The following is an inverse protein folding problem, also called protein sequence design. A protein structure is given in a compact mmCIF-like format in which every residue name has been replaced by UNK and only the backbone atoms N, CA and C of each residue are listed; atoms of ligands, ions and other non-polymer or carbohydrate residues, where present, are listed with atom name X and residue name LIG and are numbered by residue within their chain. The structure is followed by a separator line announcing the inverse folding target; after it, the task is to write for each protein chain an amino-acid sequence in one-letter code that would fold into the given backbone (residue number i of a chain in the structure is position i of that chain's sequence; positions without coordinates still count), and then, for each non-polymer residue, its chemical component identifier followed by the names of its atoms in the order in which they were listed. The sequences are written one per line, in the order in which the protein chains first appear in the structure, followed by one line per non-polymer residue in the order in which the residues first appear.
data_IF_935993234471
#
_entry.id   IF_935993234471
#
_cell.length_a   1.000
_cell.length_b   1.000
_cell.length_c   1.000
_cell.angle_alpha   90.00
_cell.angle_beta   90.00
_cell.angle_gamma   90.00
#
_symmetry.space_group_name_H-M   'P 1'
#
loop_
_entity.id
_entity.type
_entity.pdbx_description
1 polymer ?
#
# COMPACT_ATOMS: atom_id res chain seq x y z
N UNK A 1 13.19 -0.87 -19.76
CA UNK A 1 14.18 -1.09 -18.69
C UNK A 1 13.89 -0.95 -17.36
N UNK A 2 14.66 -2.10 -16.38
CA UNK A 2 14.24 -2.24 -14.83
C UNK A 2 14.70 -1.27 -14.56
N UNK A 3 14.01 -0.32 -13.46
CA UNK A 3 14.81 0.43 -12.71
C UNK A 3 15.17 0.04 -11.21
N UNK A 4 16.90 -0.02 -10.76
CA UNK A 4 17.17 -0.47 -9.66
C UNK A 4 17.34 0.54 -8.59
N UNK A 5 17.35 0.10 -7.71
CA UNK A 5 17.58 1.05 -6.21
C UNK A 5 19.06 0.92 -5.89
N UNK A 6 19.87 1.86 -5.29
CA UNK A 6 21.00 2.07 -5.08
C UNK A 6 21.81 0.82 -4.76
N UNK A 7 21.16 0.34 -3.36
CA UNK A 7 21.20 -1.02 -3.08
C UNK A 7 21.21 -2.52 -4.00
N UNK A 8 20.73 -2.38 -5.17
CA UNK A 8 21.05 -2.94 -5.96
C UNK A 8 21.59 -3.10 -7.11
N UNK A 9 22.81 -2.38 -7.18
CA UNK A 9 23.86 -2.24 -8.35
C UNK A 9 24.80 -3.21 -8.57
N UNK A 10 24.85 -4.10 -7.79
CA UNK A 10 25.42 -5.80 -8.19
C UNK A 10 24.56 -6.61 -8.98
N UNK A 11 23.47 -6.78 -8.21
CA UNK A 11 22.06 -7.25 -8.99
C UNK A 11 21.81 -7.02 -10.23
N UNK A 12 21.85 -5.57 -10.64
CA UNK A 12 21.91 -4.70 -11.96
C UNK A 12 22.78 -5.48 -13.05
N UNK A 13 24.40 -5.52 -12.25
CA UNK A 13 25.27 -6.13 -13.30
C UNK A 13 25.30 -7.04 -13.38
N UNK A 14 24.71 -8.00 -12.50
CA UNK A 14 24.71 -9.87 -13.33
C UNK A 14 23.33 -9.74 -14.15
N UNK A 15 21.98 -9.26 -13.62
CA UNK A 15 21.20 -9.04 -14.67
C UNK A 15 21.48 -8.43 -16.11
N UNK A 16 22.19 -7.32 -16.30
CA UNK A 16 22.91 -7.07 -17.68
C UNK A 16 23.93 -8.20 -18.22
N UNK A 17 24.63 -8.49 -17.41
CA UNK A 17 25.40 -9.71 -18.30
C UNK A 17 24.30 -10.63 -18.73
N UNK A 18 23.36 -11.27 -17.89
CA UNK A 18 22.63 -12.33 -18.59
C UNK A 18 21.69 -11.55 -19.60
N UNK A 19 21.35 -10.22 -19.57
CA UNK A 19 20.74 -10.09 -20.76
C UNK A 19 21.72 -10.09 -22.36
N UNK A 20 23.16 -9.13 -22.12
CA UNK A 20 24.11 -9.32 -22.82
C UNK A 20 24.22 -11.33 -23.84
N UNK A 21 24.14 -11.65 -22.64
CA UNK A 21 24.73 -12.97 -23.03
C UNK A 21 23.38 -13.93 -23.70
N UNK A 22 22.58 -13.17 -23.21
CA UNK A 22 21.32 -13.63 -24.18
C UNK A 22 20.75 -13.54 -25.49
N UNK A 23 21.12 -12.79 -25.94
CA UNK A 23 21.49 -11.65 -26.62
C UNK A 23 22.40 -12.13 -27.83
N UNK A 24 23.72 -12.74 -27.41
CA UNK A 24 24.41 -13.25 -27.82
C UNK A 24 24.17 -14.91 -28.68
N UNK A 25 23.15 -15.68 -27.89
CA UNK A 25 23.22 -17.08 -27.81
C UNK A 25 21.99 -17.15 -29.17
N UNK A 26 21.52 -16.30 -29.27
CA UNK A 26 20.36 -16.67 -31.15
C UNK A 26 21.00 -17.52 -32.02
N UNK A 27 22.45 -17.68 -31.55
CA UNK A 27 23.07 -18.69 -32.49
C UNK A 27 22.86 -20.51 -32.15
N UNK A 28 22.48 -20.84 -30.60
CA UNK A 28 22.54 -22.09 -30.39
C UNK A 28 23.80 -22.61 -29.58
N UNK A 29 24.59 -22.03 -28.89
CA UNK A 29 25.28 -22.84 -28.30
C UNK A 29 25.47 -22.86 -26.89
N UNK A 30 25.40 -24.07 -26.53
CA UNK A 30 25.38 -25.40 -25.30
C UNK A 30 26.27 -23.96 -24.25
N UNK A 31 27.21 -23.76 -24.29
CA UNK A 31 28.18 -22.90 -23.49
C UNK A 31 27.58 -21.75 -22.94
N UNK A 32 26.79 -20.77 -23.56
CA UNK A 32 25.96 -19.82 -23.06
C UNK A 32 25.04 -19.96 -22.34
N UNK A 33 24.39 -21.16 -22.77
CA UNK A 33 22.88 -21.40 -21.69
C UNK A 33 23.21 -21.75 -20.38
N UNK A 34 24.16 -22.76 -19.88
CA UNK A 34 24.91 -22.63 -19.10
C UNK A 34 25.29 -21.97 -18.48
N UNK A 35 26.30 -20.87 -18.55
CA UNK A 35 26.33 -19.68 -18.09
C UNK A 35 25.87 -18.69 -17.71
N UNK A 36 24.41 -18.70 -18.49
CA UNK A 36 23.38 -17.97 -18.21
C UNK A 36 22.62 -18.16 -17.26
N UNK A 37 22.83 -19.66 -16.57
CA UNK A 37 22.20 -20.31 -15.82
C UNK A 37 22.71 -19.99 -14.77
N UNK A 38 23.81 -19.78 -14.55
CA UNK A 38 24.66 -19.94 -13.24
C UNK A 38 24.65 -18.38 -12.94
N UNK A 39 24.90 -17.40 -13.94
CA UNK A 39 25.04 -16.07 -13.59
C UNK A 39 22.78 -15.88 -13.04
N UNK A 40 22.07 -16.65 -13.34
CA UNK A 40 20.89 -16.36 -12.56
C UNK A 40 21.01 -16.98 -11.40
N UNK A 41 21.29 -18.07 -11.05
CA UNK A 41 21.38 -18.42 -9.70
C UNK A 41 22.07 -17.64 -9.05
N UNK A 42 23.51 -17.13 -9.03
CA UNK A 42 23.99 -16.05 -8.33
C UNK A 42 23.35 -14.77 -7.97
N UNK A 43 22.30 -14.17 -9.22
CA UNK A 43 21.85 -13.31 -9.05
C UNK A 43 20.56 -13.29 -7.93
N UNK A 44 19.80 -14.78 -8.47
CA UNK A 44 18.55 -15.19 -7.21
C UNK A 44 19.24 -15.13 -5.71
N UNK A 45 20.45 -15.70 -5.64
CA UNK A 45 20.72 -15.92 -3.94
C UNK A 45 21.46 -14.54 -3.82
N UNK A 46 22.28 -13.61 -4.54
CA UNK A 46 22.35 -12.03 -4.08
C UNK A 46 20.73 -11.14 -3.83
N UNK A 47 19.78 -11.37 -4.32
CA UNK A 47 18.34 -10.65 -4.01
C UNK A 47 18.04 -11.59 -2.53
N UNK A 48 18.11 -12.91 -2.53
CA UNK A 48 17.47 -13.56 -1.20
C UNK A 48 18.61 -12.95 -0.04
N UNK A 49 19.96 -12.51 -0.51
CA UNK A 49 20.30 -12.23 0.89
C UNK A 49 20.14 -10.33 0.74
N UNK A 50 20.13 -9.82 -0.04
CA UNK A 50 19.83 -8.55 0.20
C UNK A 50 18.75 -8.04 1.01
N UNK A 51 17.55 -8.83 0.39
CA UNK A 51 16.12 -8.14 0.60
C UNK A 51 15.86 -9.20 2.18
N UNK A 52 16.37 -10.00 2.32
CA UNK A 52 16.19 -10.76 3.97
C UNK A 52 17.08 -9.56 4.50
N UNK A 53 17.84 -8.76 4.34
CA UNK A 53 18.51 -8.18 5.13
C UNK A 53 18.05 -6.34 5.35
N UNK A 54 17.10 -6.06 4.23
CA UNK A 54 16.71 -4.87 4.20
C UNK A 54 16.87 -3.92 5.34
N UNK A 55 17.63 -3.00 5.81
CA UNK A 55 16.70 -2.03 6.75
C UNK A 55 15.91 -1.36 6.25
N UNK A 56 15.23 -0.45 7.77
CA UNK A 56 14.25 0.24 7.64
C UNK A 56 14.31 1.35 6.33
N UNK A 57 15.39 2.07 5.96
CA UNK A 57 14.92 2.84 4.93
C UNK A 57 15.53 2.37 3.55
N UNK A 58 15.97 1.31 3.64
CA UNK A 58 15.25 0.61 2.31
C UNK A 58 14.35 -0.14 1.78
N UNK A 59 13.74 -0.55 2.86
CA UNK A 59 12.02 -1.02 2.68
C UNK A 59 11.66 0.35 2.49
N UNK A 60 11.85 2.28 3.01
CA UNK A 60 11.31 3.05 2.73
C UNK A 60 11.45 3.18 1.06
N UNK A 61 12.63 2.77 -0.18
CA UNK A 61 12.87 2.97 -1.31
C UNK A 61 12.38 2.38 -2.04
N UNK A 62 11.90 0.16 -1.11
CA UNK A 62 11.35 -0.34 -1.95
C UNK A 62 9.87 -0.19 -2.17
N UNK A 63 9.13 0.42 -0.72
CA UNK A 63 7.66 1.11 -0.46
C UNK A 63 7.46 1.72 -1.89
N UNK A 64 8.83 2.88 -2.31
CA UNK A 64 8.42 3.90 -3.13
C UNK A 64 8.66 3.83 -4.75
N UNK A 65 9.11 2.23 -4.88
CA UNK A 65 9.70 1.90 -5.89
C UNK A 65 8.74 2.30 -7.10
N UNK A 66 9.11 3.06 -8.61
CA UNK A 66 8.00 3.55 -9.28
C UNK A 66 7.77 2.42 -10.02
N UNK A 67 7.77 1.63 -10.41
CA UNK A 67 7.24 0.54 -10.45
C UNK A 67 6.22 -0.77 -9.76
N UNK A 68 5.89 -0.25 -8.55
CA UNK A 68 5.28 -0.88 -7.68
C UNK A 68 4.17 -0.92 -7.88
N UNK A 69 3.01 -2.11 -7.83
CA UNK A 69 1.93 -1.96 -8.24
C UNK A 69 0.97 -1.24 -7.75
N UNK A 70 0.73 -0.14 -8.26
CA UNK A 70 -0.94 0.91 -7.79
C UNK A 70 -2.17 0.85 -7.59
N UNK A 71 -3.05 0.93 -6.64
CA UNK A 71 -4.58 0.88 -6.92
C UNK A 71 -4.76 0.52 -7.80
N UNK A 72 -4.82 0.80 -8.88
CA UNK A 72 -5.86 0.29 -10.34
C UNK A 72 -5.41 -0.51 -10.63
N UNK A 73 -4.28 -1.03 -10.38
CA UNK A 73 -3.37 -2.46 -11.03
C UNK A 73 -3.87 -3.40 -10.29
N UNK A 74 -3.79 -3.70 -9.22
CA UNK A 74 -5.06 -4.43 -8.21
C UNK A 74 -6.26 -4.12 -8.12
N UNK A 75 -7.06 -2.71 -8.74
CA UNK A 75 -8.44 -2.97 -9.17
C UNK A 75 -8.60 -3.63 -9.94
N UNK A 76 -7.97 -3.55 -11.11
CA UNK A 76 -7.77 -4.72 -12.72
C UNK A 76 -7.73 -5.99 -12.52
N UNK A 77 -6.77 -6.25 -12.03
CA UNK A 77 -6.69 -7.72 -11.38
C UNK A 77 -7.75 -8.16 -10.43
N UNK A 78 -7.90 -7.89 -9.81
CA UNK A 78 -8.72 -8.50 -8.69
C UNK A 78 -10.11 -8.39 -8.73
N UNK A 79 -10.96 -7.39 -9.27
CA UNK A 79 -12.04 -6.95 -9.38
C UNK A 79 -12.89 -7.12 -10.83
N UNK A 80 -13.76 -7.99 -10.69
CA UNK A 80 -14.62 -7.64 -12.14
C UNK A 80 -15.69 -6.74 -11.97
N UNK A 81 -16.05 -6.31 -12.97
CA UNK A 81 -17.38 -5.95 -13.30
C UNK A 81 -17.39 -4.29 -12.45
N UNK A 82 -15.80 -4.02 -12.36
CA UNK A 82 -15.51 -2.73 -11.81
C UNK A 82 -16.68 -1.42 -11.99
N UNK A 83 -17.36 -0.80 -11.67
CA UNK A 83 -17.90 0.52 -11.85
C UNK A 83 -17.32 1.49 -11.09
N UNK A 84 -16.65 2.65 -11.45
CA UNK A 84 -15.90 3.73 -10.43
C UNK A 84 -17.35 4.34 -10.40
N UNK A 85 -17.09 5.64 -9.14
CA UNK A 85 -17.68 6.52 -8.91
C UNK A 85 -17.19 8.08 -8.48
N UNK A 86 -17.22 8.53 -9.08
CA UNK A 86 -16.50 9.78 -9.01
C UNK A 86 -17.36 10.56 -8.32
N UNK A 87 -16.55 11.66 -8.11
CA UNK A 87 -17.24 12.90 -7.16
C UNK A 87 -17.26 12.55 -5.77
N UNK A 88 -17.07 14.16 -5.00
CA UNK A 88 -17.52 13.76 -3.57
C UNK A 88 -19.21 14.35 -3.41
N UNK A 89 -19.94 14.90 -4.17
CA UNK A 89 -21.11 15.23 -4.35
C UNK A 89 -21.23 16.90 -3.55
N UNK A 90 -20.45 17.16 -3.10
CA UNK A 90 -19.84 18.95 -2.54
C UNK A 90 -19.17 19.42 -3.14
N UNK A 91 -18.05 19.45 -4.17
CA UNK A 91 -17.32 20.54 -4.52
C UNK A 91 -16.80 19.58 -6.10
N UNK A 92 -16.05 18.76 -5.94
CA UNK A 92 -15.40 18.06 -7.20
C UNK A 92 -14.87 16.61 -7.23
N UNK A 93 -14.14 16.52 -8.08
CA UNK A 93 -13.86 15.21 -8.00
C UNK A 93 -12.57 15.40 -7.59
N UNK A 94 -11.73 14.07 -6.51
CA UNK A 94 -10.25 14.17 -6.26
C UNK A 94 -9.59 12.68 -6.84
N UNK A 95 -9.00 13.03 -7.90
CA UNK A 95 -8.19 11.53 -9.02
C UNK A 95 -7.59 10.54 -8.09
N UNK A 96 -6.92 11.47 -6.63
CA UNK A 96 -5.85 10.83 -5.56
C UNK A 96 -6.44 9.73 -4.95
N UNK A 97 -7.76 9.30 -5.19
CA UNK A 97 -8.72 8.24 -4.54
C UNK A 97 -9.39 7.72 -5.72
N UNK A 98 -8.92 6.61 -5.92
CA UNK A 98 -10.08 6.28 -6.64
C UNK A 98 -11.26 5.03 -6.22
N UNK A 99 -12.43 4.92 -6.43
CA UNK A 99 -13.34 4.03 -5.49
C UNK A 99 -14.38 3.81 -6.40
N UNK A 100 -15.26 2.74 -6.39
CA UNK A 100 -16.13 1.85 -7.07
C UNK A 100 -16.72 1.04 -6.74
N UNK A 101 -17.61 0.23 -6.86
CA UNK A 101 -18.35 -0.98 -6.65
C UNK A 101 -18.02 -1.93 -7.80
N UNK A 102 -18.21 -3.25 -6.92
CA UNK A 102 -17.00 -4.22 -8.50
C UNK A 102 -17.22 -5.73 -7.86
N UNK A 103 -17.31 -7.16 -8.21
CA UNK A 103 -16.82 -8.02 -7.45
C UNK A 103 -15.67 -9.21 -7.32
N UNK A 104 -15.72 -9.05 -6.34
CA UNK A 104 -14.16 -9.79 -5.49
C UNK A 104 -14.75 -11.26 -5.46
N UNK A 105 -14.10 -11.97 -5.95
CA UNK A 105 -14.39 -13.94 -6.28
C UNK A 105 -16.04 -14.01 -5.87
N UNK A 106 -16.78 -13.35 -6.88
CA UNK A 106 -18.13 -13.74 -6.26
C UNK A 106 -18.89 -12.74 -5.55
N UNK A 107 -18.40 -12.04 -4.45
CA UNK A 107 -18.95 -11.02 -3.34
C UNK A 107 -18.98 -9.49 -4.87
N UNK A 108 -20.24 -8.88 -3.71
CA UNK A 108 -20.31 -7.63 -4.69
C UNK A 108 -19.44 -6.80 -3.54
N UNK A 109 -19.00 -5.95 -3.68
CA UNK A 109 -17.62 -5.18 -3.07
C UNK A 109 -17.68 -3.62 -3.37
N UNK A 110 -17.43 -2.84 -2.32
CA UNK A 110 -16.93 -1.50 -2.18
C UNK A 110 -15.28 -1.51 -2.42
N UNK A 111 -14.71 -1.21 -3.04
CA UNK A 111 -13.64 -0.87 -3.10
C UNK A 111 -13.11 0.68 -3.18
N UNK A 112 -12.17 1.08 -2.58
CA UNK A 112 -11.54 2.69 -2.22
C UNK A 112 -9.56 2.10 -2.22
N UNK A 113 -9.34 3.58 -3.24
CA UNK A 113 -7.97 2.74 -3.22
C UNK A 113 -7.32 4.46 -3.38
N UNK A 114 -5.94 4.81 -2.70
CA UNK A 114 -5.00 5.49 -3.15
C UNK A 114 -4.78 5.27 -4.63
N UNK A 115 -4.03 6.33 -5.07
CA UNK A 115 -3.50 6.29 -6.63
C UNK A 115 -2.84 7.24 -6.79
N UNK A 116 -1.56 7.10 -7.14
CA UNK A 116 -0.16 7.59 -7.68
C UNK A 116 0.16 7.90 -8.82
N UNK A 117 -0.59 7.50 -9.76
CA UNK A 117 -0.32 7.11 -11.09
C UNK A 117 1.27 6.51 -11.86
N UNK A 118 1.11 6.01 -12.56
CA UNK A 118 2.10 5.37 -13.02
C UNK A 118 3.48 5.91 -13.76
N UNK A 119 3.18 6.61 -14.38
CA UNK A 119 4.10 7.59 -15.40
C UNK A 119 3.92 9.72 -14.50
N UNK A 120 4.54 10.25 -14.92
CA UNK A 120 4.75 11.54 -14.67
C UNK A 120 3.42 12.19 -14.78
N UNK A 121 2.68 12.32 -15.72
CA UNK A 121 1.12 12.98 -16.07
C UNK A 121 0.67 12.62 -15.23
N UNK A 122 0.20 11.17 -14.89
CA UNK A 122 -0.53 10.36 -14.06
C UNK A 122 -0.49 10.28 -12.92
N UNK A 123 0.82 10.72 -12.29
CA UNK A 123 1.66 10.73 -10.99
C UNK A 123 0.88 12.65 -10.65
N UNK A 124 1.09 13.61 -11.73
CA UNK A 124 0.50 15.43 -11.65
C UNK A 124 -0.75 15.10 -11.42
N UNK A 125 -1.79 13.99 -12.14
CA UNK A 125 -2.85 14.15 -12.08
C UNK A 125 -3.55 13.95 -10.98
N UNK A 126 -3.04 12.51 -10.38
CA UNK A 126 -3.64 12.03 -9.13
C UNK A 126 -3.02 12.23 -7.46
N UNK A 127 -1.97 13.85 -7.78
CA UNK A 127 -1.42 14.13 -6.95
C UNK A 127 -0.52 13.65 -6.32
N UNK A 128 0.09 12.57 -6.76
CA UNK A 128 1.40 11.58 -6.21
C UNK A 128 0.80 10.77 -5.22
N UNK A 129 -0.81 10.48 -4.69
CA UNK A 129 -1.51 10.17 -3.80
C UNK A 129 -1.78 10.75 -3.22
N UNK A 130 -1.70 11.80 -2.78
CA UNK A 130 -1.71 12.90 -1.48
C UNK A 130 -3.63 13.52 -1.65
N UNK A 131 -4.66 13.04 -1.42
CA UNK A 131 -5.70 13.33 -1.32
C UNK A 131 -6.09 14.94 -0.91
N UNK A 132 -6.86 15.66 -1.42
CA UNK A 132 -7.56 16.25 -0.62
C UNK A 132 -8.87 16.58 0.10
N UNK A 133 -9.79 17.28 0.18
CA UNK A 133 -11.02 16.81 1.14
C UNK A 133 -11.94 16.31 0.75
N UNK A 134 -11.93 16.62 -0.51
CA UNK A 134 -12.91 15.92 -1.71
C UNK A 134 -12.89 14.43 -2.31
N UNK A 135 -11.33 14.02 -1.85
CA UNK A 135 -11.19 12.46 -2.34
C UNK A 135 -11.33 11.84 -0.99
N UNK A 136 -11.21 12.45 0.35
CA UNK A 136 -11.73 11.88 2.25
C UNK A 136 -13.83 11.65 1.91
N UNK A 137 -14.24 12.80 1.16
CA UNK A 137 -15.66 12.66 1.53
C UNK A 137 -16.12 11.98 0.06
N UNK A 138 -15.26 11.98 -0.95
CA UNK A 138 -15.72 10.54 -2.06
C UNK A 138 -15.63 9.75 -1.14
N UNK A 139 -14.66 9.09 -0.42
CA UNK A 139 -14.70 7.71 0.83
C UNK A 139 -15.55 7.62 1.51
N UNK A 140 -16.03 8.41 2.14
CA UNK A 140 -17.30 8.54 3.22
C UNK A 140 -18.61 8.29 2.56
N UNK A 141 -18.71 9.00 1.38
CA UNK A 141 -19.98 8.60 0.27
C UNK A 141 -20.31 6.47 0.54
N UNK A 142 -18.61 6.26 -0.43
CA UNK A 142 -18.91 5.16 -0.30
C UNK A 142 -18.87 4.50 0.39
N UNK A 143 -18.11 4.19 1.70
CA UNK A 143 -18.43 3.75 3.18
C UNK A 143 -19.89 3.63 3.21
N UNK A 144 -20.75 5.00 3.22
CA UNK A 144 -21.92 5.18 3.45
C UNK A 144 -22.92 4.42 3.03
N UNK A 145 -22.50 4.15 1.48
CA UNK A 145 -23.16 3.37 0.24
C UNK A 145 -23.23 1.70 0.60
N UNK A 146 -21.72 1.21 1.21
CA UNK A 146 -21.88 -0.09 1.54
C UNK A 146 -22.55 -0.11 3.05
N UNK A 147 -22.37 0.61 3.82
CA UNK A 147 -23.26 0.44 5.34
C UNK A 147 -24.49 0.56 5.09
N UNK A 148 -25.04 0.81 3.72
CA UNK A 148 -26.34 0.74 3.68
C UNK A 148 -26.76 -0.32 2.95
N UNK A 149 -26.39 -1.20 1.90
CA UNK A 149 -25.93 -2.54 1.43
C UNK A 149 -25.54 -3.40 2.09
N UNK A 150 -25.17 -3.81 2.94
CA UNK A 150 -24.14 -4.30 3.81
C UNK A 150 -22.83 -4.92 2.82
N UNK A 151 -22.66 -4.10 1.85
CA UNK A 151 -21.37 -4.75 1.19
C UNK A 151 -19.67 -4.42 1.58
N UNK A 152 -19.13 -5.96 1.74
CA UNK A 152 -17.81 -5.54 2.37
C UNK A 152 -17.05 -4.50 1.84
N UNK A 153 -16.06 -4.26 2.06
CA UNK A 153 -14.85 -2.67 1.85
C UNK A 153 -13.54 -3.58 2.00
N UNK A 154 -13.49 -2.88 0.71
CA UNK A 154 -11.79 -3.42 0.52
C UNK A 154 -11.07 -2.22 -0.09
N UNK A 155 -10.17 -1.32 0.98
CA UNK A 155 -9.30 -0.51 0.82
C UNK A 155 -7.95 -0.61 0.29
N UNK A 156 -7.45 0.17 -0.29
CA UNK A 156 -5.82 -0.20 -0.38
C UNK A 156 -5.12 1.48 -0.46
N UNK A 157 -3.96 1.01 0.45
CA UNK A 157 -3.67 2.32 0.80
C UNK A 157 -2.25 2.57 0.20
N UNK A 158 -1.98 4.05 0.10
CA UNK A 158 -0.93 4.07 -0.98
C UNK A 158 -0.49 5.68 -1.16
N UNK A 159 0.18 6.09 0.01
CA UNK A 159 0.07 7.45 0.51
C UNK A 159 1.02 7.92 0.81
N UNK A 160 1.74 9.12 0.65
CA UNK A 160 2.78 9.77 1.58
C UNK A 160 2.04 10.87 2.73
N UNK A 161 0.72 10.89 2.29
CA UNK A 161 0.17 11.68 3.56
C UNK A 161 -1.28 12.33 2.62
N UNK A 162 -2.04 13.07 3.54
CA UNK A 162 -2.73 14.32 2.77
C UNK A 162 -2.08 15.18 2.11
N UNK A 163 -2.91 16.07 1.23
CA UNK A 163 -2.59 17.12 0.40
C UNK A 163 -2.41 18.37 1.15
N UNK A 164 -1.18 19.33 1.85
CA UNK A 164 -0.72 19.88 2.63
C UNK A 164 -0.99 21.25 1.80
N UNK A 165 -1.55 21.39 1.04
CA UNK A 165 -2.05 22.74 0.53
C UNK A 165 -3.44 23.56 0.71
N UNK A 166 -2.57 25.00 0.80
CA UNK A 166 -4.02 26.30 1.76
C UNK A 166 -5.26 26.05 0.87
N UNK A 167 -5.22 25.55 -0.41
CA UNK A 167 -6.84 25.23 -0.61
C UNK A 167 -7.72 23.61 -0.16
N UNK A 168 -6.51 22.76 0.04
CA UNK A 168 -7.24 21.75 0.95
C UNK A 168 -7.72 22.28 2.49
N UNK A 169 -6.54 23.09 3.26
CA UNK A 169 -6.52 23.17 4.70
C UNK A 169 -8.11 24.17 4.30
N UNK A 170 -8.31 25.06 3.79
CA UNK A 170 -9.57 26.31 3.18
C UNK A 170 -10.81 25.32 2.76
N UNK A 171 -10.83 24.09 2.72
CA UNK A 171 -12.56 23.47 2.41
C UNK A 171 -12.11 21.77 3.55
N UNK A 172 -11.37 22.42 4.49
CA UNK A 172 -11.56 21.61 5.73
C UNK A 172 -10.69 19.94 5.35
N UNK A 173 -9.49 20.17 5.01
CA UNK A 173 -8.87 18.59 4.90
C UNK A 173 -8.91 18.14 6.23
N UNK A 174 -8.24 18.78 7.50
CA UNK A 174 -8.59 17.78 8.37
C UNK A 174 -10.04 17.42 9.14
N UNK A 175 -11.20 18.20 8.53
CA UNK A 175 -11.80 17.37 9.41
C UNK A 175 -12.53 16.02 8.04
N UNK A 176 -12.72 16.38 7.11
CA UNK A 176 -12.34 15.33 5.98
C UNK A 176 -12.10 14.13 6.28
N UNK A 177 -10.35 14.31 7.15
CA UNK A 177 -9.83 12.97 7.52
C UNK A 177 -10.42 12.48 8.81
N UNK A 178 -10.44 13.04 9.39
CA UNK A 178 -11.33 12.86 11.03
C UNK A 178 -12.56 11.90 10.46
N UNK A 179 -13.11 13.01 9.71
CA UNK A 179 -14.84 11.94 9.51
C UNK A 179 -14.89 10.95 8.39
N UNK A 180 -13.78 10.64 7.59
CA UNK A 180 -13.62 9.43 7.19
C UNK A 180 -13.35 8.17 7.79
N UNK A 181 -12.09 8.57 9.08
CA UNK A 181 -11.91 7.73 10.50
C UNK A 181 -13.15 7.22 11.12
N UNK A 182 -13.86 8.01 11.03
CA UNK A 182 -15.49 8.18 11.81
C UNK A 182 -15.89 6.88 11.17
N UNK A 183 -16.19 7.38 9.86
CA UNK A 183 -17.00 6.82 8.91
C UNK A 183 -16.56 4.97 8.79
N UNK A 184 -15.48 5.16 8.58
CA UNK A 184 -14.66 3.62 8.72
C UNK A 184 -15.18 3.27 10.62
N UNK A 185 -14.73 3.55 11.15
CA UNK A 185 -15.12 3.06 12.93
C UNK A 185 -16.56 2.74 12.89
N UNK A 186 -17.90 3.73 12.25
CA UNK A 186 -18.72 3.54 12.26
C UNK A 186 -19.53 2.38 11.36
N UNK A 187 -18.73 1.84 10.46
CA UNK A 187 -19.28 1.19 9.29
C UNK A 187 -19.90 -0.24 10.02
N UNK A 188 -20.82 -0.99 9.32
CA UNK A 188 -21.59 -2.27 9.98
C UNK A 188 -21.14 -3.30 9.02
N UNK A 189 -20.44 -2.71 8.15
CA UNK A 189 -20.45 -3.92 7.25
C UNK A 189 -18.36 -4.74 7.26
N UNK A 190 -18.17 -5.88 6.72
CA UNK A 190 -16.72 -5.99 6.96
C UNK A 190 -15.86 -4.85 6.23
N UNK A 191 -14.52 -4.39 7.07
CA UNK A 191 -13.77 -3.72 6.31
C UNK A 191 -12.41 -4.19 6.54
N UNK A 192 -11.75 -4.51 5.23
CA UNK A 192 -10.65 -5.02 5.00
C UNK A 192 -9.48 -3.76 4.53
N UNK A 193 -8.56 -3.56 4.80
CA UNK A 193 -7.15 -2.39 4.78
C UNK A 193 -5.98 -3.04 4.17
N UNK A 194 -5.36 -2.97 2.99
CA UNK A 194 -4.35 -3.18 2.40
C UNK A 194 -3.32 -1.92 2.38
N UNK A 195 -2.09 -1.89 3.36
CA UNK A 195 -1.29 -0.83 3.36
C UNK A 195 -0.09 -1.87 1.41
N UNK A 196 -0.30 -0.97 0.25
CA UNK A 196 0.60 -1.55 -0.78
C UNK A 196 1.78 -1.14 -0.75
N UNK A 197 1.59 0.21 -0.61
CA UNK A 197 2.99 0.78 -0.36
C UNK A 197 3.73 2.26 0.46
N UNK A 198 3.50 2.88 0.35
CA UNK A 198 3.15 3.82 1.62
C UNK A 198 1.96 4.10 2.51
N UNK A 199 2.20 4.03 3.65
CA UNK A 199 0.95 4.32 4.50
C UNK A 199 1.42 5.80 5.38
N UNK A 200 1.18 6.62 5.12
CA UNK A 200 1.07 7.59 5.23
C UNK A 200 0.81 9.32 5.91
N UNK A 201 0.76 8.86 7.22
CA UNK A 201 0.02 9.88 8.36
C UNK A 201 -1.37 10.22 8.32
N UNK A 202 -2.15 11.16 8.42
CA UNK A 202 -3.57 11.07 8.41
C UNK A 202 -4.34 10.67 7.45
N UNK A 203 -3.81 10.57 6.29
CA UNK A 203 -4.12 9.95 4.87
C UNK A 203 -3.99 8.51 4.59
N UNK A 204 -3.41 7.83 5.44
CA UNK A 204 -3.49 6.63 5.35
C UNK A 204 -4.57 5.93 6.49
N UNK A 205 -4.03 6.52 7.85
CA UNK A 205 -5.71 6.33 8.45
C UNK A 205 -7.21 6.73 8.36
N UNK A 206 -7.20 7.87 7.54
CA UNK A 206 -8.31 7.83 6.99
C UNK A 206 -9.27 6.50 6.32
N UNK A 207 -8.27 5.38 5.80
CA UNK A 207 -8.94 4.81 4.98
C UNK A 207 -8.53 3.65 5.52
N UNK A 208 -7.84 3.03 6.30
CA UNK A 208 -7.30 1.80 7.19
C UNK A 208 -7.44 1.92 8.76
N UNK A 209 -8.69 2.71 9.03
CA UNK A 209 -9.18 1.93 10.08
C UNK A 209 -10.30 0.77 10.21
N UNK A 210 -9.89 -0.38 9.42
CA UNK A 210 -10.49 -1.46 9.39
C UNK A 210 -10.23 -2.64 10.94
N UNK A 211 -11.21 -3.91 10.14
CA UNK A 211 -11.59 -4.75 11.31
C UNK A 211 -10.26 -5.75 11.05
N UNK A 212 -9.60 -5.66 9.74
CA UNK A 212 -8.24 -6.04 9.52
C UNK A 212 -7.87 -5.33 8.58
N UNK A 213 -6.36 -4.78 9.08
CA UNK A 213 -4.63 -4.22 8.25
C UNK A 213 -4.61 -5.06 7.98
N UNK A 214 -4.02 -5.33 7.01
CA UNK A 214 -3.31 -6.27 6.17
C UNK A 214 -2.29 -5.02 5.60
N UNK A 215 -0.71 -5.47 5.83
CA UNK A 215 0.44 -4.67 5.17
C UNK A 215 1.62 -5.88 4.22
N UNK A 216 1.38 -5.00 3.02
CA UNK A 216 2.57 -5.63 2.02
C UNK A 216 4.10 -6.08 2.91
N UNK A 217 4.50 -6.97 2.78
CA UNK A 217 6.28 -7.03 3.86
C UNK A 217 7.07 -6.08 3.37
N UNK A 218 7.29 -4.94 2.39
CA UNK A 218 8.35 -4.50 2.40
C UNK A 218 7.76 -2.80 1.82
N UNK A 219 6.10 -2.36 1.94
CA UNK A 219 5.43 -1.36 2.31
C UNK A 219 5.85 -1.05 3.92
N UNK A 220 5.71 0.65 4.04
CA UNK A 220 5.80 1.09 5.15
C UNK A 220 4.66 2.00 5.89
N UNK A 221 4.50 2.03 7.08
CA UNK A 221 3.56 2.70 7.95
C UNK A 221 3.70 3.51 9.01
N UNK A 222 3.34 5.25 9.00
CA UNK A 222 3.73 5.78 9.73
C UNK A 222 2.93 7.06 10.14
N UNK A 223 2.97 7.58 11.11
CA UNK A 223 2.50 9.22 11.33
C UNK A 223 3.07 9.81 10.63
N UNK A 224 4.58 10.25 10.17
CA UNK A 224 5.02 10.81 9.36
C UNK A 224 6.33 10.41 8.34
N UNK A 225 6.77 10.92 7.26
CA UNK A 225 7.66 10.18 6.42
C UNK A 225 9.38 10.29 6.99
N UNK A 226 9.95 9.68 7.07
CA UNK A 226 11.15 9.82 7.73
C UNK A 226 12.08 11.09 7.58
N UNK A 227 12.06 11.26 6.56
CA UNK A 227 12.62 12.92 5.92
C UNK A 227 12.03 14.20 6.65
N UNK A 228 10.34 13.98 7.23
CA UNK A 228 9.74 14.73 7.56
C UNK A 228 9.93 14.88 8.95
N UNK A 229 10.52 14.02 9.35
CA UNK A 229 10.91 13.16 10.82
C UNK A 229 12.05 14.10 11.58
N UNK A 230 13.10 13.58 10.61
CA UNK A 230 14.31 14.20 10.65
C UNK A 230 14.68 15.81 10.41
N UNK A 231 13.67 16.63 9.53
CA UNK A 231 13.37 18.03 9.57
C UNK A 231 13.38 18.24 11.05
N UNK A 232 12.26 18.12 11.55
CA UNK A 232 11.76 18.74 12.53
C UNK A 232 12.43 18.22 13.66
N UNK A 233 13.18 17.04 14.10
CA UNK A 233 13.70 16.69 15.70
C UNK A 233 15.27 16.81 15.01
N UNK A 234 15.66 16.91 14.27
CA UNK A 234 17.40 17.20 14.07
C UNK A 234 17.47 18.33 13.12
N UNK A 235 16.56 19.14 12.46
CA UNK A 235 16.57 19.93 11.43
C UNK A 235 17.72 19.80 10.44
N UNK A 236 17.82 18.85 10.31
CA UNK A 236 18.52 18.03 8.96
C UNK A 236 17.95 16.50 8.05
N UNK A 237 17.76 17.10 7.11
CA UNK A 237 17.02 16.17 6.14
C UNK A 237 18.09 14.84 6.01
N UNK A 238 18.97 14.76 5.98
CA UNK A 238 20.09 13.47 5.71
C UNK A 238 20.47 12.83 6.71
N UNK A 239 19.27 12.89 8.02
CA UNK A 239 19.26 11.67 9.02
C UNK A 239 17.96 11.38 8.53
N UNK A 240 17.25 11.04 7.04
CA UNK A 240 16.26 10.14 7.56
C UNK A 240 16.22 8.92 7.24
N UNK A 241 17.53 8.20 6.98
CA UNK A 241 17.90 7.21 7.54
C UNK A 241 17.57 6.99 9.16
N UNK A 242 18.21 7.32 9.94
CA UNK A 242 18.20 7.20 11.23
C UNK A 242 17.09 7.37 11.86
N UNK A 243 16.20 8.14 11.57
CA UNK A 243 14.48 8.64 11.41
C UNK A 243 14.44 7.57 11.37
N UNK A 244 14.21 6.56 9.86
CA UNK A 244 13.49 5.19 9.24
C UNK A 244 13.67 4.40 10.28
N UNK A 245 14.58 4.52 10.92
CA UNK A 245 15.67 2.85 12.16
C UNK A 245 14.26 3.52 13.63
N UNK A 246 13.91 4.68 13.68
CA UNK A 246 13.67 5.16 14.80
C UNK A 246 12.27 5.20 15.24
N UNK A 247 12.03 5.47 14.15
CA UNK A 247 9.93 5.23 14.17
C UNK A 247 9.48 4.19 13.96
N UNK A 248 10.41 2.79 13.76
CA UNK A 248 9.53 1.51 13.35
C UNK A 248 8.06 1.13 12.37
N UNK A 249 8.70 1.56 11.72
CA UNK A 249 7.72 1.96 10.44
C UNK A 249 7.52 0.62 9.06
N UNK A 250 8.29 -0.88 9.46
CA UNK A 250 8.10 -1.36 8.72
C UNK A 250 7.30 -2.38 9.59
N UNK A 251 7.10 -3.53 8.71
CA UNK A 251 5.51 -4.66 8.84
C UNK A 251 5.69 -5.02 9.66
N UNK A 252 7.42 -5.88 10.05
CA UNK A 252 7.76 -6.83 11.16
C UNK A 252 7.46 -6.21 12.37
N UNK A 253 7.71 -4.59 12.18
CA UNK A 253 7.45 -3.77 13.52
C UNK A 253 6.26 -3.29 14.25
N UNK A 254 5.37 -2.93 13.07
CA UNK A 254 3.73 -2.80 13.52
C UNK A 254 2.89 -3.54 13.59
N UNK A 255 4.02 -5.29 12.97
CA UNK A 255 3.09 -6.45 13.58
C UNK A 255 3.06 -6.86 14.85
N UNK A 256 4.89 -6.50 15.34
CA UNK A 256 5.08 -6.69 16.92
C UNK A 256 3.53 -5.18 17.88
N UNK A 257 4.32 -4.57 17.03
CA UNK A 257 3.28 -3.67 17.80
C UNK A 257 1.41 -3.30 18.02
N UNK A 258 1.27 -4.54 17.36
CA UNK A 258 -0.27 -4.69 16.79
C UNK A 258 -1.25 -3.91 16.15
N UNK A 259 -0.64 -2.75 15.23
CA UNK A 259 -1.31 -1.66 14.55
C UNK A 259 -1.52 -2.38 13.25
N UNK A 260 -0.92 -3.50 12.83
CA UNK A 260 -1.40 -4.46 11.60
C UNK A 260 -1.82 -5.40 12.17
N UNK A 261 -2.49 -6.33 11.17
CA UNK A 261 -2.66 -7.58 11.71
C UNK A 261 -2.29 -9.03 11.29
N UNK A 262 -1.31 -8.70 9.94
CA UNK A 262 -0.94 -9.81 8.97
C UNK A 262 -0.43 -9.14 8.26
N UNK A 263 1.32 -9.35 7.91
CA UNK A 263 1.51 -9.26 6.58
C UNK A 263 1.64 -10.25 5.19
N UNK A 264 1.75 -9.77 4.42
CA UNK A 264 1.44 -10.42 2.69
C UNK A 264 2.97 -10.09 2.36
N UNK A 265 3.25 -11.30 2.52
CA UNK A 265 4.71 -11.52 1.98
C UNK A 265 4.72 -11.11 0.49
N UNK A 266 5.70 -10.64 -0.18
CA UNK A 266 6.07 -10.29 -1.46
C UNK A 266 7.02 -11.28 -1.78
N UNK A 267 6.87 -11.01 -3.62
CA UNK A 267 7.59 -12.35 -4.20
C UNK A 267 9.00 -11.07 -3.93
N UNK A 268 10.08 -12.74 -4.54
CA UNK A 268 11.54 -11.87 -4.19
C UNK A 268 12.18 -11.04 -5.11
N UNK A 269 12.50 -10.00 -4.53
CA UNK A 269 13.00 -8.49 -4.56
C UNK A 269 11.89 -7.78 -4.71
N UNK A 270 10.86 -8.60 -4.15
CA UNK A 270 9.69 -6.96 -3.88
C UNK A 270 8.78 -7.06 -5.19
N UNK A 271 7.31 -6.57 -4.69
CA UNK A 271 6.03 -6.43 -5.69
C UNK A 271 6.36 -5.45 -6.90
N UNK A 272 7.38 -4.81 -7.14
CA UNK A 272 7.70 -4.44 -8.24
C UNK A 272 8.37 -5.39 -9.59
N UNK A 273 9.03 -6.49 -8.79
CA UNK A 273 9.51 -7.54 -9.74
C UNK A 273 8.55 -8.31 -10.32
N UNK A 274 7.51 -8.85 -9.28
CA UNK A 274 6.41 -9.98 -9.70
C UNK A 274 5.49 -9.17 -9.61
N UNK A 275 4.70 -8.10 -10.04
CA UNK A 275 2.90 -7.52 -9.90
C UNK A 275 1.94 -8.45 -9.95
N UNK A 276 2.08 -9.46 -10.50
CA UNK A 276 1.08 -10.13 -11.15
C UNK A 276 1.09 -11.46 -9.77
N UNK A 277 2.00 -11.82 -9.23
CA UNK A 277 2.33 -12.49 -7.93
C UNK A 277 1.87 -11.83 -6.80
N UNK A 278 2.71 -10.37 -6.76
CA UNK A 278 2.17 -9.97 -5.55
C UNK A 278 0.65 -9.88 -5.21
N UNK A 279 0.54 -9.10 -6.42
CA UNK A 279 -2.02 -8.71 -6.83
C UNK A 279 -2.32 -10.02 -6.40
N UNK A 280 -2.00 -11.88 -6.36
CA UNK A 280 -2.56 -12.67 -6.47
C UNK A 280 -1.83 -12.64 -4.86
N UNK A 281 -1.24 -12.69 -4.10
CA UNK A 281 -1.38 -12.75 -2.79
C UNK A 281 -1.72 -11.96 -1.84
N UNK A 282 -2.10 -10.50 -2.28
CA UNK A 282 -2.93 -9.69 -1.83
C UNK A 282 -4.64 -10.13 -1.52
N UNK A 283 -4.81 -10.47 -2.80
CA UNK A 283 -6.30 -11.26 -3.50
C UNK A 283 -6.61 -12.23 -2.40
N UNK A 284 -5.75 -13.23 -2.26
CA UNK A 284 -5.38 -14.29 -1.34
C UNK A 284 -5.59 -14.27 0.26
N UNK A 285 -5.17 -13.01 0.87
CA UNK A 285 -4.68 -12.45 1.95
C UNK A 285 -6.45 -11.84 2.49
N UNK A 286 -6.63 -11.16 1.49
CA UNK A 286 -8.22 -10.09 1.51
C UNK A 286 -8.96 -10.96 1.30
N UNK A 287 -9.35 -11.80 0.32
CA UNK A 287 -10.39 -13.26 0.71
C UNK A 287 -10.48 -14.20 1.74
N UNK A 288 -9.40 -14.22 2.67
CA UNK A 288 -9.36 -14.79 4.09
C UNK A 288 -9.40 -14.17 4.85
N UNK A 289 -9.07 -12.83 5.07
CA UNK A 289 -9.66 -11.64 6.10
C UNK A 289 -11.29 -11.20 5.77
N UNK A 290 -11.57 -11.33 4.71
CA UNK A 290 -13.60 -10.89 4.16
C UNK A 290 -14.21 -12.61 4.68
N UNK A 291 -13.45 -13.77 4.41
CA UNK A 291 -14.07 -14.96 5.04
C UNK A 291 -13.94 -14.98 6.72
N UNK A 292 -13.09 -14.39 7.52
CA UNK A 292 -12.60 -14.72 8.39
C UNK A 292 -13.86 -13.73 9.50
N UNK A 293 -14.73 -12.30 8.69
CA UNK A 293 -15.28 -11.73 8.92
C UNK A 293 -16.76 -12.02 8.45
N UNK A 294 -16.79 -13.06 8.06
CA UNK A 294 -18.30 -13.63 7.38
C UNK A 294 -19.35 -14.14 8.54
N UNK A 295 -20.57 -14.00 8.33
CA UNK A 295 -21.59 -14.20 9.57
C UNK A 295 -21.59 -13.57 10.48
N UNK A 296 -20.39 -12.37 10.81
CA UNK A 296 -20.67 -11.66 12.21
C UNK A 296 -21.52 -10.51 11.76
N UNK A 297 -22.65 -10.11 12.88
CA UNK A 297 -23.46 -9.22 12.32
C UNK A 297 -22.70 -7.50 12.64
N UNK A 298 -23.17 -6.35 11.81
CA UNK A 298 -22.49 -5.17 12.00
C UNK A 298 -22.32 -4.58 13.34
N UNK A 299 -23.21 -5.06 14.17
CA UNK A 299 -22.78 -4.18 15.47
C UNK A 299 -21.75 -5.28 16.20
N UNK A 300 -21.67 -6.59 16.05
CA UNK A 300 -20.67 -7.01 16.20
C UNK A 300 -19.22 -6.70 15.28
N UNK A 301 -19.13 -6.49 13.86
CA UNK A 301 -18.22 -6.08 13.14
C UNK A 301 -17.45 -4.60 13.86
N UNK A 302 -18.60 -3.62 14.36
CA UNK A 302 -18.36 -2.32 14.81
C UNK A 302 -17.84 -2.24 15.93
N UNK A 303 -18.69 -2.80 17.07
CA UNK A 303 -17.52 -3.38 18.69
C UNK A 303 -16.09 -3.93 18.12
N UNK A 304 -16.49 -4.84 17.43
CA UNK A 304 -14.66 -5.75 17.37
C UNK A 304 -13.49 -4.69 16.47
N UNK A 305 -13.82 -4.09 15.59
CA UNK A 305 -13.38 -2.63 15.20
C UNK A 305 -13.01 -1.65 16.05
N UNK A 306 -13.86 -0.96 16.94
CA UNK A 306 -13.45 -0.22 18.13
C UNK A 306 -12.86 -0.50 19.60
N UNK A 307 -13.36 -2.01 19.14
CA UNK A 307 -12.20 -2.40 20.35
C UNK A 307 -10.49 -2.70 20.12
N UNK A 308 -10.49 -3.32 19.22
CA UNK A 308 -9.25 -2.84 18.57
C UNK A 308 -8.21 -1.76 18.87
N UNK A 309 -8.61 -0.66 18.07
CA UNK A 309 -8.19 0.55 18.38
C UNK A 309 -8.04 1.43 19.67
N UNK A 310 -8.79 0.47 20.58
CA UNK A 310 -8.83 0.84 21.88
C UNK A 310 -8.08 0.55 22.99
N UNK A 311 -7.70 -0.95 22.06
CA UNK A 311 -6.40 -1.20 22.70
C UNK A 311 -4.92 -1.16 22.27
N UNK A 312 -5.06 -0.52 21.21
CA UNK A 312 -3.62 -0.47 20.58
C UNK A 312 -2.93 0.89 21.56
N UNK A 313 -1.55 1.04 22.09
CA UNK A 313 -0.96 1.18 22.84
C UNK A 313 -0.77 1.05 24.14
N UNK A 314 -2.04 0.01 24.94
CA UNK A 314 -1.57 -0.53 26.15
C UNK A 314 -0.25 -1.80 26.29
N UNK A 315 -0.07 -2.17 25.28
CA UNK A 315 0.79 -3.22 25.23
C UNK A 315 1.87 -2.50 24.34
N UNK A 316 3.01 -3.12 24.60
CA UNK A 316 4.27 -2.14 24.11
C UNK A 316 4.85 -0.81 24.20
N UNK A 317 4.62 -0.15 25.44
CA UNK A 317 4.78 1.10 25.71
C UNK A 317 5.84 0.96 26.74
N UNK A 318 6.40 -0.45 27.23
CA UNK A 318 7.16 -0.59 28.24
C UNK A 318 8.34 -0.63 27.81
#
# INVERSE_FOLDING_TARGET
MRHFLDFEKSIAELEGKIEELRHLSDGGDLNIADEVGKLQAQAERMLRQTYGKLTPWQRVQVARHPNRPHASDYIEALITDFTPLAGDRAYAEDPAIICGLGRFRGWSVTVIGHEKGSDTDGRIAHNFGMARPEGYRKAQRLLALADQFGLPVITLVDTPGAYPGVGAEERGQAEAIAESIRSCLGLRAPLVSVVIGEGGSGGAIALAAANTVLMLEHAIYSVISPEGCASILWRDSDKARDAAEALRITSSDLLELSVIDAIVDEPLGGAHREPEEATSRVGNAVAEALDALRGLDGDTLRARRREKYLEMGRTGLA
#
